data_IF_689305105948
#
_entry.id   IF_689305105948
#
_cell.length_a   1.000
_cell.length_b   1.000
_cell.length_c   1.000
_cell.angle_alpha   90.00
_cell.angle_beta   90.00
_cell.angle_gamma   90.00
#
_symmetry.space_group_name_H-M   'P 1'
#
loop_
_entity.id
_entity.type
_entity.pdbx_description
1 polymer ?
#
# COMPACT_ATOMS: atom_id res chain seq x y z
N UNK A 1 -11.70 16.15 66.65
CA UNK A 1 -11.62 17.04 65.34
C UNK A 1 -10.11 16.84 64.71
N UNK A 2 -9.28 16.94 65.34
CA UNK A 2 -7.80 17.46 65.18
C UNK A 2 -7.08 15.44 64.85
N UNK A 3 -7.68 14.40 65.23
CA UNK A 3 -6.51 13.28 64.75
C UNK A 3 -7.38 12.74 63.35
N UNK A 4 -8.75 13.02 63.29
CA UNK A 4 -9.17 12.93 62.08
C UNK A 4 -9.01 13.47 60.61
N UNK A 5 -8.22 14.50 60.74
CA UNK A 5 -8.17 15.42 59.85
C UNK A 5 -6.93 15.00 59.35
N UNK A 6 -5.87 14.64 60.36
CA UNK A 6 -4.59 13.53 60.51
C UNK A 6 -4.48 12.79 59.43
N UNK A 7 -5.58 11.31 59.74
CA UNK A 7 -5.88 10.46 58.95
C UNK A 7 -6.28 10.46 57.33
N UNK A 8 -7.07 11.62 57.38
CA UNK A 8 -7.97 11.58 55.93
C UNK A 8 -6.68 12.65 54.68
N UNK A 9 -5.55 13.31 55.85
CA UNK A 9 -4.63 13.81 54.26
C UNK A 9 -4.45 13.05 53.54
N UNK A 10 -3.49 11.70 54.20
CA UNK A 10 -2.55 10.90 53.53
C UNK A 10 -3.32 9.78 52.72
N UNK A 11 -4.74 9.91 52.71
CA UNK A 11 -5.53 9.45 52.16
C UNK A 11 -5.76 9.65 50.74
N UNK A 12 -6.28 10.93 50.54
CA UNK A 12 -6.38 11.70 49.63
C UNK A 12 -5.14 12.00 49.11
N UNK A 13 -3.97 12.43 49.49
CA UNK A 13 -2.93 12.67 48.49
C UNK A 13 -2.39 11.48 48.00
N UNK A 14 -2.72 9.71 48.39
CA UNK A 14 -2.52 8.69 47.71
C UNK A 14 -3.50 8.53 46.77
N UNK A 15 -4.67 9.18 46.57
CA UNK A 15 -5.67 9.18 45.51
C UNK A 15 -5.18 9.87 44.61
N UNK A 16 -4.63 10.87 45.34
CA UNK A 16 -4.54 11.97 43.97
C UNK A 16 -3.03 11.13 43.02
N UNK A 17 -2.26 11.36 43.61
CA UNK A 17 -0.98 10.06 42.80
C UNK A 17 -2.11 9.40 42.26
N UNK A 18 -2.93 8.06 42.41
CA UNK A 18 -2.96 7.37 41.45
C UNK A 18 -3.63 7.90 39.85
N UNK A 19 -4.35 9.25 39.94
CA UNK A 19 -4.74 9.88 38.43
C UNK A 19 -4.14 10.06 37.36
N UNK A 20 -2.42 10.07 37.68
CA UNK A 20 -1.79 10.12 36.16
C UNK A 20 -1.12 8.94 35.57
N UNK A 21 -2.33 8.13 35.63
CA UNK A 21 -1.87 7.46 34.02
C UNK A 21 -1.57 7.96 33.45
N UNK A 22 -1.05 9.09 32.23
CA UNK A 22 -0.93 9.51 31.26
C UNK A 22 -0.80 8.46 30.27
N UNK A 23 -1.58 8.59 29.11
CA UNK A 23 -1.47 7.45 28.54
C UNK A 23 -0.65 7.98 27.34
N UNK A 24 0.65 7.71 27.26
CA UNK A 24 1.46 8.40 26.09
C UNK A 24 1.20 7.85 24.96
N UNK A 25 0.62 9.25 23.64
CA UNK A 25 0.10 9.06 22.72
C UNK A 25 1.41 9.34 21.98
N UNK A 26 1.74 7.92 21.33
CA UNK A 26 2.92 8.38 20.31
C UNK A 26 2.15 9.25 18.98
N UNK A 27 3.00 10.69 18.11
CA UNK A 27 2.89 10.88 17.03
C UNK A 27 3.54 10.90 16.11
N UNK A 28 3.04 10.51 15.23
CA UNK A 28 4.52 10.51 14.27
C UNK A 28 3.45 11.65 12.67
N UNK A 29 4.17 12.18 12.35
CA UNK A 29 3.58 13.32 11.29
C UNK A 29 4.80 13.28 10.00
N UNK A 30 5.04 13.68 9.33
CA UNK A 30 5.26 14.22 7.87
C UNK A 30 4.84 13.75 6.66
N UNK A 31 5.98 14.32 5.77
CA UNK A 31 5.29 14.40 4.36
C UNK A 31 5.51 12.93 3.37
N UNK A 32 4.58 12.90 2.47
CA UNK A 32 4.95 11.60 1.50
C UNK A 32 5.04 12.37 0.50
N UNK A 33 6.28 12.03 -0.38
CA UNK A 33 6.51 12.58 -2.11
C UNK A 33 7.03 11.47 -2.78
N UNK A 34 7.05 11.36 -4.45
CA UNK A 34 7.80 10.82 -5.25
C UNK A 34 9.11 10.53 -5.11
N UNK A 35 9.55 9.53 -5.38
CA UNK A 35 11.29 9.93 -5.11
C UNK A 35 11.97 10.19 -6.68
N UNK A 36 11.43 10.09 -7.21
CA UNK A 36 12.22 10.83 -8.53
C UNK A 36 11.42 12.19 -8.88
N UNK A 37 10.03 12.47 -9.04
CA UNK A 37 9.34 13.76 -9.13
C UNK A 37 9.55 14.81 -7.87
N UNK A 38 9.76 14.47 -6.77
CA UNK A 38 9.66 14.88 -5.79
C UNK A 38 8.35 15.55 -5.48
N UNK A 39 7.13 15.78 -6.05
CA UNK A 39 5.85 15.65 -5.98
C UNK A 39 5.28 15.09 -4.49
N UNK A 40 4.29 16.03 -4.27
CA UNK A 40 3.43 15.93 -3.03
C UNK A 40 2.52 14.48 -3.71
N UNK A 41 2.48 13.50 -2.41
CA UNK A 41 1.68 12.47 -3.02
C UNK A 41 0.39 12.51 -2.12
N UNK A 42 -0.66 12.62 -2.71
CA UNK A 42 -2.09 12.63 -1.91
C UNK A 42 -2.66 10.98 -1.94
N UNK A 43 -3.25 10.15 -1.02
CA UNK A 43 -4.27 9.56 -0.62
C UNK A 43 -3.34 8.62 -0.31
N UNK A 44 -1.92 8.52 -0.43
CA UNK A 44 -1.01 7.51 0.74
C UNK A 44 -1.46 6.84 1.64
N UNK A 45 -2.22 5.66 1.72
CA UNK A 45 -2.18 4.91 3.16
C UNK A 45 -0.82 4.46 4.27
N UNK A 46 -1.09 4.95 5.24
CA UNK A 46 -0.21 4.62 6.20
C UNK A 46 -0.69 4.42 7.18
N UNK A 47 -0.66 3.04 7.38
CA UNK A 47 -1.05 1.72 8.68
C UNK A 47 0.23 1.57 9.62
N UNK A 48 -0.05 1.45 10.81
CA UNK A 48 1.02 0.32 11.69
C UNK A 48 0.39 -1.16 11.12
N UNK A 49 1.50 -1.51 11.00
CA UNK A 49 1.88 -3.07 10.89
C UNK A 49 0.99 -4.22 11.61
N UNK A 50 -0.09 -4.87 11.43
CA UNK A 50 -0.47 -5.85 12.38
C UNK A 50 -1.33 -5.28 13.08
N UNK A 51 -1.99 -3.74 12.93
CA UNK A 51 -3.07 -2.89 13.66
C UNK A 51 -3.91 -2.21 12.74
N UNK A 52 -5.28 -2.26 12.81
CA UNK A 52 -6.77 -1.29 12.40
C UNK A 52 -6.18 -0.06 12.29
N UNK A 53 -4.78 0.68 12.63
CA UNK A 53 -4.69 2.36 12.96
C UNK A 53 -3.67 2.98 11.71
N UNK A 54 -4.41 3.64 11.19
CA UNK A 54 -3.72 4.43 10.11
C UNK A 54 -4.10 5.72 9.54
N UNK A 55 -3.64 6.21 8.56
CA UNK A 55 -4.45 8.08 8.02
C UNK A 55 -3.88 7.74 6.78
N UNK A 56 -4.06 8.79 6.44
CA UNK A 56 -3.99 8.95 4.43
C UNK A 56 -3.35 10.53 4.24
N UNK A 57 -2.35 10.19 3.53
CA UNK A 57 -1.57 11.72 3.04
C UNK A 57 -2.80 12.84 2.65
N UNK A 58 -2.49 14.11 2.75
CA UNK A 58 -3.81 15.22 2.33
C UNK A 58 -2.80 16.02 0.76
N UNK A 59 -3.82 16.68 0.14
CA UNK A 59 -3.32 17.38 -1.07
C UNK A 59 -1.67 17.64 -1.01
N UNK A 60 -1.14 18.05 0.01
CA UNK A 60 0.26 18.31 -0.24
C UNK A 60 1.09 17.42 0.29
N UNK A 61 0.76 16.37 0.35
CA UNK A 61 1.65 14.96 1.05
C UNK A 61 1.54 14.49 2.53
N UNK A 62 1.25 15.63 3.35
CA UNK A 62 1.40 15.62 4.92
C UNK A 62 0.57 14.97 5.37
N UNK A 63 0.93 13.76 6.31
CA UNK A 63 -0.11 12.62 7.20
C UNK A 63 0.56 13.53 8.58
N UNK A 64 -0.78 12.66 9.26
CA UNK A 64 -0.50 12.66 10.71
C UNK A 64 -0.89 11.54 11.69
N UNK A 65 -0.44 10.81 12.41
CA UNK A 65 -0.90 9.45 12.51
C UNK A 65 -0.66 9.63 14.53
N UNK A 66 -1.46 9.29 15.21
CA UNK A 66 -1.77 8.60 16.48
C UNK A 66 -2.36 7.94 16.96
N UNK A 67 -1.05 7.02 17.65
CA UNK A 67 -1.45 6.11 17.85
C UNK A 67 -1.01 5.84 19.64
N UNK A 68 -1.53 4.69 20.21
CA UNK A 68 -0.93 4.75 21.55
C UNK A 68 0.04 3.18 21.93
N UNK A 69 0.20 3.07 20.32
CA UNK A 69 1.04 1.72 20.59
C UNK A 69 3.05 2.20 20.95
N UNK A 70 3.19 1.50 21.70
CA UNK A 70 4.95 1.67 22.16
C UNK A 70 6.09 1.66 21.33
N UNK A 71 6.61 2.59 21.26
CA UNK A 71 7.74 2.71 19.79
C UNK A 71 8.78 1.37 20.86
N UNK A 72 9.53 0.88 19.69
CA UNK A 72 9.46 0.83 18.30
C UNK A 72 8.13 0.22 17.86
N UNK A 73 7.87 0.57 16.70
CA UNK A 73 6.89 -0.23 15.68
C UNK A 73 6.56 0.02 14.05
N UNK A 74 6.56 -0.90 13.32
CA UNK A 74 6.87 -0.68 11.77
C UNK A 74 5.47 0.06 11.57
N UNK A 75 5.47 1.14 10.68
CA UNK A 75 4.88 1.53 9.52
C UNK A 75 4.97 0.76 8.42
N UNK A 76 3.78 0.57 7.78
CA UNK A 76 3.51 0.37 6.20
C UNK A 76 2.65 1.60 5.83
N UNK A 77 3.50 1.60 4.48
CA UNK A 77 3.32 3.03 3.97
C UNK A 77 2.79 2.37 2.15
N UNK A 78 1.74 2.40 1.50
CA UNK A 78 1.09 2.03 0.21
C UNK A 78 0.39 2.93 -0.61
N UNK A 79 0.72 2.76 -2.00
CA UNK A 79 -0.47 3.87 -2.99
C UNK A 79 -0.40 2.71 -3.75
N UNK A 80 -1.33 2.69 -5.12
CA UNK A 80 -1.36 2.04 -6.08
C UNK A 80 -0.67 2.79 -7.26
N UNK A 81 0.38 1.76 -7.67
CA UNK A 81 1.82 2.34 -8.45
C UNK A 81 2.88 2.72 -7.83
N UNK A 82 2.93 2.24 -7.22
CA UNK A 82 4.04 2.60 -5.86
C UNK A 82 4.22 1.34 -5.21
N UNK A 83 5.59 1.28 -4.91
CA UNK A 83 6.29 0.11 -4.21
C UNK A 83 5.89 0.48 -2.73
N UNK A 84 5.21 -0.48 -1.93
CA UNK A 84 5.00 -0.84 -0.28
C UNK A 84 6.18 -0.41 0.20
N UNK A 85 6.48 0.59 1.31
CA UNK A 85 7.79 0.70 2.33
C UNK A 85 7.08 0.56 3.66
N UNK A 86 8.58 -0.09 4.41
CA UNK A 86 7.79 -0.76 5.61
C UNK A 86 8.94 0.02 6.58
N UNK A 87 8.58 0.90 7.26
CA UNK A 87 9.84 1.96 7.96
C UNK A 87 9.24 1.83 9.69
N UNK A 88 10.46 2.09 10.11
CA UNK A 88 10.36 1.39 11.85
C UNK A 88 10.96 2.80 12.34
N UNK A 89 9.50 2.99 13.97
CA UNK A 89 9.43 4.38 14.04
C UNK A 89 10.21 4.05 15.40
N UNK A 90 11.38 4.18 16.27
CA UNK A 90 12.05 4.49 17.38
C UNK A 90 11.90 5.06 18.36
N UNK A 91 11.20 6.32 18.12
CA UNK A 91 10.77 7.71 18.86
C UNK A 91 9.76 7.88 18.76
N UNK A 92 9.23 8.56 19.98
CA UNK A 92 7.79 9.24 19.92
C UNK A 92 7.75 10.29 19.46
N UNK A 93 6.81 11.60 19.27
CA UNK A 93 6.68 12.56 18.46
C UNK A 93 7.86 13.08 17.10
N UNK A 94 7.89 11.70 16.30
CA UNK A 94 9.04 11.83 15.04
C UNK A 94 8.01 12.75 13.59
N UNK A 95 9.05 13.56 13.20
CA UNK A 95 8.59 13.73 12.25
C UNK A 95 9.44 12.89 10.82
N UNK A 96 8.25 12.11 9.81
CA UNK A 96 9.13 11.45 9.26
C UNK A 96 8.91 11.23 7.73
N UNK A 97 9.93 12.34 6.61
CA UNK A 97 9.52 12.45 5.59
C UNK A 97 9.83 10.81 4.87
N UNK A 98 8.76 10.85 3.82
CA UNK A 98 8.69 9.33 3.28
C UNK A 98 8.72 9.42 1.79
N UNK A 99 9.73 9.23 1.32
CA UNK A 99 9.53 9.05 -0.34
C UNK A 99 9.19 7.31 -1.19
N UNK A 100 8.29 7.23 -1.65
CA UNK A 100 8.00 6.10 -2.23
C UNK A 100 8.55 6.34 -3.64
N UNK A 101 8.51 4.80 -4.08
CA UNK A 101 9.34 4.65 -5.55
C UNK A 101 7.79 4.37 -6.45
N UNK A 102 7.64 4.87 -7.66
CA UNK A 102 6.95 4.46 -8.85
C UNK A 102 6.66 2.50 -8.93
N UNK A 103 6.12 1.84 -8.76
CA UNK A 103 6.44 0.07 -9.47
C UNK A 103 5.54 0.10 -10.97
N UNK A 104 6.35 -0.16 -11.57
CA UNK A 104 6.06 -0.28 -12.92
C UNK A 104 5.61 -1.83 -12.96
N UNK A 105 4.20 -1.58 -13.08
CA UNK A 105 3.85 -2.75 -13.16
C UNK A 105 3.14 -2.92 -14.56
N UNK A 106 4.30 -3.86 -15.08
CA UNK A 106 4.34 -4.48 -16.02
C UNK A 106 3.26 -5.53 -16.07
N UNK A 107 2.33 -4.79 -17.04
CA UNK A 107 0.80 -5.46 -16.82
C UNK A 107 1.39 -6.74 -17.69
N UNK A 108 1.39 -7.78 -17.21
CA UNK A 108 1.09 -8.94 -17.50
C UNK A 108 0.05 -9.63 -19.01
N UNK A 109 0.33 -9.58 -19.60
CA UNK A 109 -0.15 -10.13 -20.62
C UNK A 109 -0.81 -11.27 -20.30
N UNK A 110 -2.46 -10.71 -20.23
CA UNK A 110 -3.37 -12.11 -19.56
C UNK A 110 -3.39 -12.63 -20.84
N UNK A 111 -2.84 -14.01 -21.49
CA UNK A 111 -3.08 -14.54 -22.27
C UNK A 111 -4.40 -15.56 -21.69
N UNK A 112 -5.87 -14.83 -21.95
CA UNK A 112 -6.76 -15.94 -21.77
C UNK A 112 -6.60 -16.87 -22.60
N UNK A 113 -6.54 -17.89 -22.29
CA UNK A 113 -6.52 -19.38 -23.01
C UNK A 113 -8.33 -19.58 -22.81
N UNK A 114 -8.53 -20.36 -23.81
CA UNK A 114 -10.04 -20.37 -23.72
C UNK A 114 -10.05 -21.96 -23.31
N UNK A 115 -8.78 -22.66 -23.27
CA UNK A 115 -9.12 -23.88 -23.01
C UNK A 115 -8.45 -24.07 -21.13
N UNK A 116 -9.08 -24.72 -19.90
CA UNK A 116 -8.81 -24.60 -18.83
C UNK A 116 -7.17 -25.64 -18.57
N UNK A 117 -6.60 -25.86 -19.49
CA UNK A 117 -5.80 -26.79 -19.97
C UNK A 117 -4.90 -26.27 -21.22
N UNK A 118 -3.36 -26.17 -20.91
CA UNK A 118 -2.67 -25.92 -21.71
C UNK A 118 -2.19 -26.92 -22.92
N UNK A 119 -3.06 -26.97 -23.73
CA UNK A 119 -2.62 -28.35 -24.84
C UNK A 119 -1.88 -27.83 -25.72
N UNK A 120 -1.27 -28.68 -26.50
CA UNK A 120 -0.15 -28.10 -27.09
C UNK A 120 -0.51 -28.46 -28.50
N UNK A 121 -0.40 -27.28 -29.19
CA UNK A 121 -0.86 -27.24 -30.82
C UNK A 121 -1.34 -28.42 -31.66
N UNK A 122 -0.03 -29.11 -30.90
CA UNK A 122 0.18 -30.72 -31.39
C UNK A 122 -0.88 -31.94 -30.99
N UNK A 123 -1.58 -31.39 -29.92
CA UNK A 123 -2.16 -32.58 -29.13
C UNK A 123 -3.61 -32.07 -29.26
N UNK A 124 -3.65 -30.81 -29.82
CA UNK A 124 -5.51 -30.75 -29.99
C UNK A 124 -5.69 -31.30 -31.54
N UNK A 125 -7.68 -31.88 -30.99
CA UNK A 125 -7.60 -32.66 -32.43
C UNK A 125 -8.51 -31.95 -33.00
N UNK A 126 -8.20 -30.34 -33.51
CA UNK A 126 -8.58 -29.26 -34.25
C UNK A 126 -7.50 -28.33 -34.84
N UNK A 127 -7.18 -28.57 -35.67
CA UNK A 127 -6.11 -28.04 -36.75
C UNK A 127 -6.38 -26.33 -36.64
N UNK A 128 -5.27 -25.57 -35.49
CA UNK A 128 -5.05 -24.45 -35.33
C UNK A 128 -4.02 -23.60 -36.07
N UNK A 129 -4.31 -23.35 -37.15
CA UNK A 129 -3.65 -22.22 -38.35
C UNK A 129 -3.70 -20.92 -37.54
N UNK A 130 -2.25 -20.48 -37.16
CA UNK A 130 -2.15 -19.10 -36.79
C UNK A 130 -1.34 -17.98 -38.35
N UNK A 131 -2.33 -17.31 -38.83
CA UNK A 131 -1.40 -16.24 -39.68
C UNK A 131 -1.09 -15.23 -39.09
N UNK A 132 0.37 -14.93 -39.35
CA UNK A 132 0.88 -13.59 -38.95
C UNK A 132 0.10 -12.38 -40.06
N UNK A 133 0.28 -11.49 -39.12
CA UNK A 133 -0.16 -10.13 -39.97
C UNK A 133 0.33 -9.62 -40.72
N UNK A 134 2.10 -10.14 -41.00
CA UNK A 134 2.76 -10.37 -42.03
C UNK A 134 1.93 -11.19 -43.29
N UNK A 135 1.67 -12.40 -43.05
CA UNK A 135 1.48 -12.74 -43.82
C UNK A 135 0.31 -12.14 -44.97
N UNK A 136 -0.69 -11.82 -43.83
CA UNK A 136 -2.18 -11.19 -44.63
C UNK A 136 -1.33 -10.10 -45.20
N UNK A 137 -0.26 -9.14 -44.95
CA UNK A 137 0.10 -7.95 -45.62
C UNK A 137 0.79 -8.14 -46.95
N UNK A 138 1.19 -9.47 -46.92
CA UNK A 138 2.24 -10.26 -48.00
C UNK A 138 1.08 -10.46 -48.72
N UNK A 139 0.20 -11.33 -48.93
CA UNK A 139 -0.68 -11.75 -49.66
C UNK A 139 -1.48 -11.37 -50.69
N UNK A 140 -0.92 -11.52 -52.36
CA UNK A 140 -1.62 -10.39 -53.28
C UNK A 140 -3.51 -11.06 -53.68
N UNK A 141 -3.92 -11.19 -52.16
CA UNK A 141 -5.59 -11.18 -52.44
C UNK A 141 -6.14 -9.83 -51.93
N UNK A 142 -6.95 -9.34 -52.91
CA UNK A 142 -7.58 -8.21 -52.72
C UNK A 142 -8.36 -8.21 -51.63
N UNK A 143 -8.87 -9.13 -50.70
CA UNK A 143 -9.53 -8.96 -49.54
C UNK A 143 -8.57 -10.42 -48.86
N UNK A 144 -9.11 -9.60 -47.87
CA UNK A 144 -8.93 -10.58 -45.98
C UNK A 144 -9.24 -11.40 -46.12
N UNK A 145 -11.01 -12.32 -47.19
CA UNK A 145 -11.86 -13.35 -46.88
C UNK A 145 -10.84 -13.78 -48.18
N UNK A 146 -10.40 -13.85 -49.09
CA UNK A 146 -9.90 -14.15 -50.34
C UNK A 146 -8.98 -14.80 -49.94
N UNK A 147 -8.07 -14.36 -48.60
CA UNK A 147 -6.63 -14.86 -48.29
C UNK A 147 -6.83 -16.34 -47.36
N UNK A 148 -8.15 -16.37 -46.44
CA UNK A 148 -8.24 -17.26 -46.06
C UNK A 148 -9.11 -18.47 -46.64
N UNK A 149 -9.23 -18.27 -47.60
CA UNK A 149 -9.87 -19.43 -49.08
C UNK A 149 -9.53 -19.65 -49.73
N UNK A 150 -7.63 -19.91 -49.23
CA UNK A 150 -6.49 -20.79 -49.84
C UNK A 150 -5.64 -21.32 -48.60
N UNK A 151 -5.93 -21.58 -47.23
CA UNK A 151 -5.70 -22.04 -46.57
C UNK A 151 -6.23 -23.77 -46.33
#
# INVERSE_FOLDING_TARGET
MKRIITQILPICSFIFLLGFAAMAQTKVAGNVRDAASKEALIGVSISVKGKVIGTISDVKGNYSLSTTTPVPFTLSVSMVGYERQEIVVSSANSNLNISLKEQATLGQDVVVSASRIQESVLQSPVTIEKMDIRAIRESAAPSFYDALRNL
#
